data_IF_687298889617
#
_entry.id   IF_687298889617
#
_cell.length_a   1.000
_cell.length_b   1.000
_cell.length_c   1.000
_cell.angle_alpha   90.00
_cell.angle_beta   90.00
_cell.angle_gamma   90.00
#
_symmetry.space_group_name_H-M   'P 1'
#
loop_
_entity.id
_entity.type
_entity.pdbx_description
1 polymer ?
#
# COMPACT_ATOMS: atom_id res chain seq x y z
N UNK A 1 -16.69 -11.68 16.97
CA UNK A 1 -16.03 -11.07 17.79
C UNK A 1 -16.17 -9.64 17.68
N UNK A 2 -16.53 -9.24 19.16
CA UNK A 2 -17.99 -8.11 19.40
C UNK A 2 -17.04 -7.06 20.06
N UNK A 3 -16.00 -7.02 20.09
CA UNK A 3 -15.14 -5.98 21.03
C UNK A 3 -13.71 -5.54 20.54
N UNK A 4 -14.01 -4.83 19.56
CA UNK A 4 -12.19 -3.98 18.84
C UNK A 4 -11.76 -2.81 19.79
N UNK A 5 -11.68 -2.92 20.93
CA UNK A 5 -11.22 -1.73 22.19
C UNK A 5 -9.75 -2.14 22.14
N UNK A 6 -9.01 -1.23 22.46
CA UNK A 6 -7.73 -1.92 23.19
C UNK A 6 -7.83 -2.65 24.20
N UNK A 7 -6.94 -3.55 24.17
CA UNK A 7 -6.47 -4.29 25.57
C UNK A 7 -5.56 -3.46 26.59
N UNK A 8 -4.96 -4.34 27.70
CA UNK A 8 -4.25 -4.43 28.50
C UNK A 8 -2.30 -4.71 27.90
N UNK A 9 -2.65 -5.10 26.91
CA UNK A 9 -1.38 -5.39 26.45
C UNK A 9 -1.31 -4.70 25.31
N UNK A 10 0.14 -4.78 24.68
CA UNK A 10 0.05 -4.17 23.04
C UNK A 10 0.49 -4.62 21.87
N UNK A 11 -0.86 -5.65 21.76
CA UNK A 11 -1.35 -6.53 20.83
C UNK A 11 -2.54 -5.88 20.00
N UNK A 12 -2.70 -5.77 18.90
CA UNK A 12 -3.60 -5.24 18.24
C UNK A 12 -5.35 -6.32 18.35
N UNK A 13 -6.23 -5.94 17.98
CA UNK A 13 -7.52 -6.40 18.46
C UNK A 13 -7.62 -7.72 17.87
N UNK A 14 -6.95 -7.63 16.40
CA UNK A 14 -6.70 -8.97 16.07
C UNK A 14 -6.38 -10.22 16.70
N UNK A 15 -5.16 -10.50 17.50
CA UNK A 15 -4.58 -11.22 18.16
C UNK A 15 -5.71 -11.89 18.96
N UNK A 16 -6.60 -10.89 19.43
CA UNK A 16 -7.85 -11.82 20.95
C UNK A 16 -9.10 -12.59 19.44
N UNK A 17 -8.81 -12.29 17.93
CA UNK A 17 -9.55 -12.94 17.18
C UNK A 17 -9.52 -14.56 16.55
N UNK A 18 -9.48 -15.54 18.04
CA UNK A 18 -8.89 -16.71 17.87
C UNK A 18 -9.72 -17.68 16.65
N UNK A 19 -10.67 -17.54 16.31
CA UNK A 19 -11.49 -18.60 15.52
C UNK A 19 -10.87 -17.79 14.33
N UNK A 20 -10.70 -16.73 13.81
CA UNK A 20 -10.04 -15.99 12.81
C UNK A 20 -8.51 -16.09 12.56
N UNK A 21 -7.59 -16.08 13.95
CA UNK A 21 -6.37 -15.92 13.89
C UNK A 21 -5.78 -17.57 13.63
N UNK A 22 -6.48 -18.81 13.90
CA UNK A 22 -5.62 -20.12 13.97
C UNK A 22 -7.10 -20.43 13.02
N UNK A 23 -6.19 -21.16 12.13
CA UNK A 23 -6.63 -22.05 11.01
C UNK A 23 -5.71 -23.58 10.65
N UNK A 24 -6.27 -24.32 10.60
CA UNK A 24 -5.67 -25.47 9.55
C UNK A 24 -5.68 -25.52 7.80
N UNK A 25 -4.42 -25.68 7.53
CA UNK A 25 -4.14 -25.92 5.97
C UNK A 25 -3.34 -27.67 6.23
N UNK A 26 -4.13 -28.84 5.26
CA UNK A 26 -3.26 -29.67 5.03
C UNK A 26 -2.67 -30.33 6.30
N UNK A 27 -3.75 -30.55 7.06
CA UNK A 27 -3.43 -30.91 8.47
C UNK A 27 -2.89 -30.37 9.52
N UNK A 28 -1.98 -29.19 9.36
CA UNK A 28 -0.96 -28.34 10.15
C UNK A 28 -1.70 -26.98 10.45
N UNK A 29 -1.24 -26.84 11.59
CA UNK A 29 -1.89 -25.66 12.68
C UNK A 29 -0.99 -24.48 11.68
N UNK A 30 -1.85 -22.99 11.72
CA UNK A 30 -1.20 -22.07 11.14
C UNK A 30 -2.03 -20.69 12.25
N UNK A 31 -1.10 -19.53 12.48
CA UNK A 31 -1.53 -18.71 13.12
C UNK A 31 -1.15 -17.47 11.73
N UNK A 32 -2.59 -16.76 11.75
CA UNK A 32 -2.46 -15.63 11.10
C UNK A 32 -1.81 -14.49 11.40
N UNK A 33 -0.87 -13.78 11.01
CA UNK A 33 -0.31 -12.35 11.47
C UNK A 33 -1.29 -11.51 11.85
N UNK A 34 -1.40 -10.63 12.97
CA UNK A 34 -1.55 -10.04 14.05
C UNK A 34 -1.35 -8.43 13.68
N UNK A 35 -0.52 -8.24 13.70
CA UNK A 35 0.15 -6.49 12.69
C UNK A 35 -0.98 -6.21 11.42
N UNK A 36 -1.12 -5.35 11.82
CA UNK A 36 -1.75 -4.27 10.58
C UNK A 36 -0.34 -3.61 9.61
N UNK A 37 -0.35 -3.80 8.72
CA UNK A 37 0.76 -2.47 7.81
C UNK A 37 -0.14 -1.16 7.97
N UNK A 38 0.79 -0.26 7.89
CA UNK A 38 1.02 1.05 8.35
C UNK A 38 0.22 1.66 7.63
N UNK A 39 -0.51 3.02 7.49
CA UNK A 39 -1.16 3.66 6.63
C UNK A 39 -0.53 4.13 5.57
N UNK A 40 1.39 4.28 5.30
CA UNK A 40 1.69 4.27 4.68
C UNK A 40 1.60 3.46 3.25
N UNK A 41 1.19 1.62 3.95
CA UNK A 41 0.89 0.86 2.96
C UNK A 41 -0.10 1.53 1.48
N UNK A 42 -0.93 1.96 2.22
CA UNK A 42 -1.72 2.32 1.15
C UNK A 42 -1.34 3.44 0.33
N UNK A 43 -0.77 4.47 1.42
CA UNK A 43 -0.61 5.92 0.43
C UNK A 43 0.54 5.77 -0.35
N UNK A 44 1.78 4.67 -0.66
CA UNK A 44 2.95 5.11 -1.32
C UNK A 44 2.41 4.43 -2.77
N UNK A 45 1.15 3.88 -2.59
CA UNK A 45 0.68 3.43 -4.16
C UNK A 45 -0.56 4.05 -4.96
N UNK A 46 -1.51 5.20 -3.88
CA UNK A 46 -2.37 5.03 -4.14
C UNK A 46 -3.06 5.66 -5.82
N UNK A 47 -1.42 6.05 -6.01
CA UNK A 47 -1.87 7.18 -7.70
C UNK A 47 -2.10 6.18 -8.75
N UNK A 48 -1.35 5.10 -8.87
CA UNK A 48 -1.61 3.78 -9.85
C UNK A 48 -3.24 3.00 -9.75
N UNK A 49 -3.45 3.19 -8.54
CA UNK A 49 -5.06 2.59 -8.36
C UNK A 49 -5.48 3.63 -8.68
N UNK A 50 -5.66 5.06 -8.75
CA UNK A 50 -6.46 5.81 -9.35
C UNK A 50 -6.54 5.52 -11.01
N UNK A 51 -5.75 5.46 -11.96
CA UNK A 51 -5.42 5.30 -12.92
C UNK A 51 -6.35 3.69 -13.58
N UNK A 52 -6.10 2.43 -12.23
CA UNK A 52 -6.82 1.75 -12.98
C UNK A 52 -8.07 1.00 -12.05
N UNK A 53 -8.84 1.62 -11.10
CA UNK A 53 -9.89 1.65 -10.11
C UNK A 53 -10.86 0.04 -9.92
N UNK A 54 -10.81 -0.58 -11.26
CA UNK A 54 -11.90 -1.11 -10.97
C UNK A 54 -11.21 -2.91 -11.24
N UNK A 55 -9.93 -2.43 -11.68
CA UNK A 55 -9.06 -3.73 -11.99
C UNK A 55 -8.86 -4.69 -10.85
N UNK A 56 -9.25 -5.90 -10.48
CA UNK A 56 -9.10 -7.12 -9.36
C UNK A 56 -8.03 -7.91 -9.90
N UNK A 57 -7.29 -7.98 -10.73
CA UNK A 57 -6.65 -8.56 -11.19
C UNK A 57 -4.81 -8.33 -10.80
N UNK A 58 -4.76 -6.93 -10.86
CA UNK A 58 -3.47 -6.84 -11.15
C UNK A 58 -3.36 -5.27 -9.81
N UNK A 59 -2.45 -4.82 -9.51
CA UNK A 59 -1.99 -3.61 -9.22
C UNK A 59 -2.56 -2.50 -10.73
N UNK A 60 -2.15 -2.47 -11.25
CA UNK A 60 -2.12 -1.66 -12.70
C UNK A 60 -2.03 -2.25 -13.79
N UNK A 61 -3.04 -2.17 -15.31
CA UNK A 61 -2.69 -2.38 -16.17
C UNK A 61 -1.70 -1.77 -17.16
N UNK A 62 -0.99 -2.55 -18.16
CA UNK A 62 0.21 -1.92 -18.93
C UNK A 62 -1.06 -0.75 -19.80
N UNK A 63 -2.10 -0.86 -19.91
CA UNK A 63 -2.88 0.40 -20.83
C UNK A 63 -3.00 1.63 -19.73
N UNK A 64 -3.38 1.19 -18.66
CA UNK A 64 -3.80 2.08 -17.74
C UNK A 64 -2.15 3.18 -17.10
N UNK A 65 -0.92 2.43 -17.22
CA UNK A 65 0.29 2.62 -16.81
C UNK A 65 0.90 3.21 -18.29
N UNK A 66 0.49 2.90 -19.83
CA UNK A 66 0.69 3.72 -20.76
C UNK A 66 0.02 5.55 -21.11
N UNK A 67 -1.23 5.05 -20.52
CA UNK A 67 -1.91 6.05 -20.58
C UNK A 67 -2.11 7.51 -19.70
N UNK A 68 -1.54 7.29 -18.31
CA UNK A 68 -1.79 7.95 -16.68
C UNK A 68 -0.76 8.09 -16.67
N UNK A 69 0.32 7.40 -16.66
CA UNK A 69 1.77 7.36 -15.95
C UNK A 69 3.12 7.68 -16.48
N UNK A 70 3.90 8.41 -16.04
CA UNK A 70 4.24 8.70 -14.83
C UNK A 70 3.48 9.87 -14.45
N UNK A 71 2.71 10.45 -13.24
CA UNK A 71 2.06 11.40 -12.79
C UNK A 71 2.83 13.10 -13.56
N UNK A 72 2.33 13.41 -13.84
CA UNK A 72 3.25 15.08 -14.73
C UNK A 72 3.67 15.97 -13.33
N UNK A 73 2.51 16.37 -12.92
CA UNK A 73 2.50 17.48 -11.52
C UNK A 73 2.10 16.76 -10.23
N UNK A 74 2.59 16.38 -9.32
CA UNK A 74 2.68 16.42 -7.56
C UNK A 74 2.52 17.31 -6.93
N UNK A 75 1.41 17.86 -5.98
CA UNK A 75 0.81 18.87 -5.21
C UNK A 75 0.99 18.26 -4.01
N UNK A 76 1.42 18.89 -3.04
CA UNK A 76 1.56 18.21 -1.71
C UNK A 76 2.27 18.90 -0.79
N UNK A 77 2.11 19.01 0.72
CA UNK A 77 3.06 20.09 1.52
C UNK A 77 4.47 19.39 1.69
N UNK A 78 5.83 19.79 2.05
CA UNK A 78 6.69 19.88 2.01
C UNK A 78 6.55 19.20 3.55
N UNK A 79 6.12 18.97 4.94
CA UNK A 79 5.99 18.04 5.41
C UNK A 79 6.34 16.43 5.28
N UNK A 80 5.61 15.92 3.64
CA UNK A 80 5.55 14.73 3.29
C UNK A 80 7.15 14.21 2.78
N UNK A 81 8.21 15.26 2.09
CA UNK A 81 9.43 14.93 1.88
C UNK A 81 10.12 13.79 2.36
N UNK A 82 10.61 13.23 3.78
CA UNK A 82 10.41 12.70 3.58
C UNK A 82 9.91 11.12 4.57
N UNK A 83 8.77 10.97 3.92
CA UNK A 83 8.18 9.93 4.35
C UNK A 83 7.45 9.56 3.37
N UNK A 84 6.11 10.41 3.20
CA UNK A 84 5.27 9.99 2.12
C UNK A 84 6.03 9.59 0.63
N UNK A 85 6.57 11.20 0.09
CA UNK A 85 7.37 10.92 -1.15
C UNK A 85 8.23 9.69 -1.14
N UNK A 86 9.40 9.45 0.15
CA UNK A 86 10.53 8.77 -0.09
C UNK A 86 9.83 7.23 -0.22
N UNK A 87 8.51 7.19 0.06
CA UNK A 87 8.16 5.73 0.26
C UNK A 87 7.45 5.37 -0.92
N UNK A 88 7.00 6.27 -1.69
CA UNK A 88 6.35 6.57 -2.62
C UNK A 88 6.82 5.84 -3.69
N UNK A 89 8.17 7.04 -3.81
CA UNK A 89 8.95 6.61 -4.98
C UNK A 89 9.12 5.12 -4.52
N UNK A 90 10.05 4.37 -3.69
CA UNK A 90 10.59 3.13 -2.98
C UNK A 90 9.97 1.82 -3.67
N UNK A 91 8.47 2.37 -3.47
CA UNK A 91 7.54 1.76 -3.97
C UNK A 91 7.30 0.89 -5.33
N UNK A 92 7.49 2.68 -6.18
CA UNK A 92 7.31 2.31 -7.37
C UNK A 92 8.71 1.76 -7.86
N UNK A 93 9.60 1.50 -7.54
CA UNK A 93 10.84 1.17 -7.84
C UNK A 93 10.95 0.07 -7.77
N UNK A 94 10.34 -0.88 -7.05
CA UNK A 94 10.39 -1.79 -6.39
C UNK A 94 9.03 -2.76 -7.59
N UNK A 95 8.06 -1.42 -7.76
CA UNK A 95 7.07 -1.91 -9.31
C UNK A 95 7.56 -2.32 -11.03
N UNK A 96 8.55 -1.18 -10.80
CA UNK A 96 9.64 -1.06 -11.85
C UNK A 96 10.30 -2.42 -12.03
N UNK A 97 10.93 -2.58 -10.86
CA UNK A 97 11.83 -4.09 -11.17
C UNK A 97 11.15 -4.88 -11.21
N UNK A 98 9.98 -5.29 -10.73
CA UNK A 98 9.02 -6.39 -11.11
C UNK A 98 8.30 -5.88 -12.47
N UNK A 99 8.65 -5.24 -13.19
CA UNK A 99 7.45 -4.80 -14.51
C UNK A 99 5.91 -4.70 -14.48
N UNK A 100 5.64 -3.58 -13.70
CA UNK A 100 4.64 -3.36 -13.72
C UNK A 100 4.52 -1.81 -13.75
N UNK A 101 5.36 -1.15 -13.88
CA UNK A 101 5.38 -0.18 -14.30
C UNK A 101 6.31 0.37 -15.79
N UNK A 102 6.53 1.04 -16.32
CA UNK A 102 7.05 1.36 -17.31
C UNK A 102 8.18 2.44 -16.96
N UNK A 103 7.84 3.21 -15.90
CA UNK A 103 8.68 4.26 -15.33
C UNK A 103 9.44 3.90 -13.73
N UNK A 104 10.36 4.39 -13.88
CA UNK A 104 11.69 4.09 -12.41
C UNK A 104 11.07 5.19 -11.24
N UNK A 105 10.30 6.18 -11.74
CA UNK A 105 9.70 7.37 -11.06
C UNK A 105 8.43 7.89 -11.15
N UNK A 106 7.69 7.85 -10.15
CA UNK A 106 6.20 7.88 -9.91
C UNK A 106 6.03 9.63 -10.41
N UNK A 107 6.53 10.44 -10.25
CA UNK A 107 6.24 11.85 -10.36
C UNK A 107 7.50 12.75 -11.25
N UNK A 108 7.17 13.36 -11.97
CA UNK A 108 8.31 14.12 -13.01
C UNK A 108 8.08 15.40 -12.11
N UNK A 109 7.06 15.91 -12.01
CA UNK A 109 7.32 17.53 -11.10
C UNK A 109 6.30 17.36 -10.18
N UNK A 110 7.06 17.72 -8.79
CA UNK A 110 6.44 18.08 -7.24
C UNK A 110 7.03 19.55 -7.20
N UNK A 111 5.84 19.65 -6.70
CA UNK A 111 5.50 21.12 -6.02
C UNK A 111 4.96 21.06 -4.76
N UNK A 112 5.53 21.89 -3.75
CA UNK A 112 5.55 21.77 -2.48
C UNK A 112 4.27 23.12 -1.80
N UNK A 113 3.28 23.38 -1.92
CA UNK A 113 2.42 24.16 -1.63
C UNK A 113 2.71 25.16 -0.57
N UNK A 114 2.95 25.81 -0.04
CA UNK A 114 3.32 26.79 1.03
C UNK A 114 4.59 27.90 1.23
#
# INVERSE_FOLDING_TARGET
>A
MDDFSPGDDPAGCLARAADWRYFTSGGKWYARETNTMPQWAGSCWYYLRYADNLNAGEAISKKADADWLPVDLYVGGAEHAVLHLLYARFWHQVLYDLGHTSHPEPFQKLVHQG
#
